data_IF_853712714984
#
_entry.id   IF_853712714984
#
_cell.length_a   1.000
_cell.length_b   1.000
_cell.length_c   1.000
_cell.angle_alpha   90.00
_cell.angle_beta   90.00
_cell.angle_gamma   90.00
#
_symmetry.space_group_name_H-M   'P 1'
#
loop_
_entity.id
_entity.type
_entity.pdbx_description
1 polymer ?
#
# COMPACT_ATOMS: atom_id res chain seq x y z
N UNK A 1 26.14 -27.15 -7.12
CA UNK A 1 24.51 -26.09 -7.80
C UNK A 1 24.41 -26.81 -9.17
N UNK A 2 25.11 -27.98 -10.12
CA UNK A 2 25.04 -28.14 -11.33
C UNK A 2 23.64 -29.01 -10.71
N UNK A 3 24.26 -30.29 -9.92
CA UNK A 3 22.85 -31.27 -9.55
C UNK A 3 21.62 -31.07 -9.16
N UNK A 4 21.29 -30.10 -8.18
CA UNK A 4 20.03 -29.78 -7.76
C UNK A 4 19.30 -28.82 -9.38
N UNK A 5 20.36 -28.14 -9.95
CA UNK A 5 19.43 -27.72 -11.35
C UNK A 5 18.94 -28.64 -12.42
N UNK A 6 19.97 -29.39 -12.22
CA UNK A 6 19.47 -30.89 -13.08
C UNK A 6 18.67 -31.58 -12.98
N UNK A 7 18.19 -32.15 -11.84
CA UNK A 7 16.78 -32.54 -11.04
C UNK A 7 15.70 -31.64 -11.14
N UNK A 8 15.80 -30.30 -10.35
CA UNK A 8 14.68 -29.32 -10.96
C UNK A 8 14.14 -29.15 -12.05
N UNK A 9 15.03 -28.98 -13.04
CA UNK A 9 14.82 -28.98 -14.85
C UNK A 9 14.91 -30.07 -15.30
N UNK A 10 14.60 -31.59 -14.57
CA UNK A 10 14.76 -32.91 -15.43
C UNK A 10 13.27 -32.78 -15.41
N UNK A 11 13.76 -33.43 -17.15
CA UNK A 11 12.16 -33.45 -17.90
C UNK A 11 11.57 -32.57 -18.81
N UNK A 12 12.18 -31.09 -18.63
CA UNK A 12 11.72 -30.36 -20.19
C UNK A 12 10.46 -29.54 -19.00
N UNK A 13 9.53 -29.33 -20.17
CA UNK A 13 8.48 -28.80 -20.17
C UNK A 13 7.90 -29.47 -18.84
N UNK A 14 7.99 -30.57 -18.18
CA UNK A 14 7.08 -31.82 -17.41
C UNK A 14 8.33 -31.71 -16.24
N UNK A 15 9.12 -31.20 -16.13
CA UNK A 15 10.28 -30.57 -14.82
C UNK A 15 9.13 -30.28 -13.17
N UNK A 16 9.66 -30.63 -12.53
CA UNK A 16 9.12 -30.14 -11.16
C UNK A 16 8.62 -29.31 -11.08
N UNK A 17 9.69 -27.92 -11.61
CA UNK A 17 10.12 -26.67 -12.20
C UNK A 17 8.95 -25.97 -12.54
N UNK A 18 8.73 -26.24 -14.13
CA UNK A 18 7.87 -25.88 -14.99
C UNK A 18 6.53 -26.33 -14.90
N UNK A 19 6.03 -27.35 -14.22
CA UNK A 19 4.78 -27.91 -13.55
C UNK A 19 4.40 -26.92 -12.34
N UNK A 20 5.44 -26.63 -11.45
CA UNK A 20 5.03 -25.03 -10.67
C UNK A 20 5.21 -23.72 -11.19
N UNK A 21 5.69 -23.73 -12.10
CA UNK A 21 5.38 -22.51 -12.64
C UNK A 21 4.22 -22.01 -13.82
N UNK A 22 3.46 -23.28 -13.89
CA UNK A 22 2.50 -23.62 -14.96
C UNK A 22 1.14 -23.69 -13.86
N UNK A 23 1.23 -23.94 -12.39
CA UNK A 23 0.26 -23.71 -11.22
C UNK A 23 -0.32 -25.72 -11.34
N UNK A 24 0.15 -26.09 -12.22
CA UNK A 24 0.12 -28.11 -12.36
C UNK A 24 0.16 -28.22 -10.84
N UNK A 25 1.38 -27.90 -10.17
CA UNK A 25 1.37 -28.27 -8.66
C UNK A 25 1.72 -27.19 -7.76
N UNK A 26 1.57 -27.04 -6.70
CA UNK A 26 1.85 -26.31 -5.47
C UNK A 26 3.60 -25.93 -4.83
N UNK A 27 4.01 -24.78 -4.51
CA UNK A 27 5.38 -24.82 -3.84
C UNK A 27 5.71 -26.16 -3.05
N UNK A 28 4.83 -26.60 -1.81
CA UNK A 28 5.06 -27.79 -0.99
C UNK A 28 5.22 -28.68 -2.18
N UNK A 29 4.74 -29.36 -3.12
CA UNK A 29 4.96 -30.32 -3.75
C UNK A 29 6.32 -30.24 -4.54
N UNK A 30 6.29 -29.03 -5.28
CA UNK A 30 7.43 -28.51 -5.75
C UNK A 30 9.02 -29.12 -4.63
N UNK A 31 9.03 -29.10 -3.99
CA UNK A 31 10.03 -29.02 -2.98
C UNK A 31 9.70 -30.26 -2.80
N UNK A 32 8.87 -31.59 -2.46
CA UNK A 32 8.80 -32.69 -2.36
C UNK A 32 9.13 -33.49 -3.45
N UNK A 33 8.55 -32.64 -4.67
CA UNK A 33 9.43 -33.87 -6.13
C UNK A 33 10.75 -33.79 -5.94
N UNK A 34 11.04 -32.29 -6.12
CA UNK A 34 12.54 -32.14 -6.16
C UNK A 34 13.66 -32.90 -4.73
N UNK A 35 13.73 -33.04 -3.55
CA UNK A 35 13.99 -33.70 -2.34
C UNK A 35 13.71 -34.61 -2.54
N UNK A 36 12.86 -35.84 -3.38
CA UNK A 36 12.91 -37.02 -3.29
C UNK A 36 14.08 -37.67 -5.04
N UNK A 37 13.99 -36.29 -5.92
CA UNK A 37 14.57 -36.67 -7.11
C UNK A 37 15.83 -36.40 -6.80
N UNK A 38 16.25 -35.88 -6.08
CA UNK A 38 17.39 -35.42 -5.33
C UNK A 38 18.43 -36.63 -4.43
N UNK A 39 17.28 -37.16 -3.86
CA UNK A 39 18.05 -38.42 -2.85
C UNK A 39 17.86 -39.93 -3.99
N UNK A 40 16.75 -39.73 -4.68
CA UNK A 40 16.98 -40.58 -6.08
C UNK A 40 18.19 -40.89 -6.59
N UNK A 41 18.99 -39.52 -7.53
CA UNK A 41 19.73 -39.15 -8.48
C UNK A 41 21.45 -39.42 -7.76
N UNK A 42 21.23 -38.82 -5.82
CA UNK A 42 22.58 -38.48 -5.47
C UNK A 42 23.65 -40.13 -5.89
N UNK A 43 23.01 -41.26 -4.93
CA UNK A 43 24.17 -42.25 -5.36
C UNK A 43 24.60 -42.58 -6.57
N UNK A 44 24.08 -42.53 -7.37
CA UNK A 44 24.38 -42.43 -9.17
C UNK A 44 25.41 -41.68 -9.94
N UNK A 45 25.18 -40.17 -8.90
CA UNK A 45 26.14 -39.01 -8.94
C UNK A 45 26.93 -38.76 -8.60
N UNK A 46 27.46 -39.68 -7.34
CA UNK A 46 28.79 -39.82 -6.17
C UNK A 46 28.52 -38.75 -5.51
N UNK A 47 27.50 -37.72 -5.18
CA UNK A 47 26.73 -36.59 -4.35
C UNK A 47 25.96 -37.90 -2.78
N UNK A 48 26.71 -37.36 -1.58
CA UNK A 48 26.11 -37.59 -0.40
C UNK A 48 25.36 -36.41 0.41
N UNK A 49 23.69 -36.61 0.20
CA UNK A 49 23.11 -35.56 0.82
C UNK A 49 23.42 -35.69 2.23
N UNK A 50 23.08 -34.28 3.21
CA UNK A 50 23.07 -34.12 4.53
C UNK A 50 21.87 -35.11 4.60
N UNK A 51 21.62 -35.28 5.96
CA UNK A 51 20.41 -35.77 6.55
C UNK A 51 19.36 -34.93 6.95
N UNK A 52 20.32 -33.43 6.90
CA UNK A 52 19.22 -32.10 7.06
C UNK A 52 18.95 -31.54 5.63
N UNK A 53 18.95 -32.67 4.50
CA UNK A 53 18.59 -31.46 2.87
C UNK A 53 17.22 -31.56 2.72
N UNK A 54 16.62 -30.41 2.56
CA UNK A 54 15.50 -29.98 2.44
C UNK A 54 15.43 -28.99 1.64
N UNK A 55 15.18 -28.83 -0.08
CA UNK A 55 14.90 -27.53 -0.46
C UNK A 55 13.72 -26.53 0.17
N UNK A 56 12.56 -26.64 0.87
CA UNK A 56 12.04 -26.02 1.58
C UNK A 56 12.55 -24.84 3.10
N UNK A 57 14.19 -25.84 3.91
CA UNK A 57 14.18 -24.58 4.57
C UNK A 57 15.26 -23.93 3.47
N UNK A 58 16.17 -24.26 2.79
CA UNK A 58 17.19 -23.21 1.65
C UNK A 58 16.39 -22.26 1.35
N UNK A 59 14.96 -22.72 0.68
CA UNK A 59 13.82 -21.56 -0.21
C UNK A 59 13.47 -20.73 1.02
N UNK A 60 13.83 -20.98 2.22
CA UNK A 60 12.86 -19.69 3.59
C UNK A 60 14.49 -19.20 4.18
N UNK A 61 15.62 -19.70 3.81
CA UNK A 61 16.35 -18.97 3.94
C UNK A 61 17.14 -17.91 2.54
N UNK A 62 16.31 -18.41 1.86
CA UNK A 62 16.28 -17.21 0.71
C UNK A 62 15.51 -16.24 0.44
N UNK A 63 14.17 -16.60 0.88
CA UNK A 63 13.01 -15.70 1.39
C UNK A 63 13.20 -14.65 2.24
N UNK A 64 13.97 -15.49 3.44
CA UNK A 64 14.24 -14.68 4.77
C UNK A 64 15.59 -12.96 4.18
N UNK A 65 16.50 -13.67 3.07
CA UNK A 65 17.27 -12.67 2.40
C UNK A 65 16.51 -11.98 1.55
N UNK A 66 15.72 -12.22 1.14
CA UNK A 66 15.11 -11.66 -0.03
C UNK A 66 14.89 -10.00 -0.10
N UNK A 67 15.47 -9.03 -0.78
CA UNK A 67 15.38 -7.54 -0.81
C UNK A 67 14.20 -7.09 -2.04
N UNK A 68 13.44 -6.39 -1.84
CA UNK A 68 12.68 -5.27 -2.90
C UNK A 68 13.81 -4.49 -3.04
N UNK A 69 13.53 -3.97 -4.34
CA UNK A 69 14.53 -3.33 -5.18
C UNK A 69 13.82 -2.26 -4.85
N UNK A 70 13.74 -1.05 -3.83
CA UNK A 70 12.82 0.42 -3.87
C UNK A 70 13.15 1.10 -5.31
N UNK A 71 14.30 1.11 -5.86
CA UNK A 71 14.60 1.93 -7.25
C UNK A 71 13.63 1.68 -7.67
N UNK A 72 13.63 0.10 -8.45
CA UNK A 72 12.43 -0.66 -9.41
C UNK A 72 11.25 -0.29 -9.31
N UNK A 73 10.37 -0.29 -7.74
CA UNK A 73 9.30 0.26 -7.45
C UNK A 73 8.78 1.93 -7.55
N UNK A 74 10.03 2.68 -7.34
CA UNK A 74 9.99 3.92 -7.92
C UNK A 74 9.99 4.43 -8.96
N UNK A 75 11.09 3.61 -10.22
CA UNK A 75 10.80 3.96 -11.43
C UNK A 75 9.53 3.51 -12.11
N UNK A 76 9.05 2.36 -11.21
CA UNK A 76 7.48 2.05 -11.94
C UNK A 76 6.25 2.73 -11.59
N UNK A 77 6.56 3.24 -10.54
CA UNK A 77 5.64 4.83 -9.92
C UNK A 77 6.16 5.83 -11.22
N UNK A 78 7.26 6.26 -11.23
CA UNK A 78 7.06 7.43 -12.04
C UNK A 78 6.75 7.19 -13.03
N UNK A 79 7.05 6.06 -14.17
CA UNK A 79 6.56 5.72 -15.55
C UNK A 79 4.88 5.68 -15.73
N UNK A 80 4.30 5.09 -14.52
CA UNK A 80 2.95 4.84 -14.38
C UNK A 80 2.57 6.81 -14.15
N UNK A 81 3.08 7.44 -13.29
CA UNK A 81 2.71 9.25 -13.50
C UNK A 81 3.02 9.40 -14.48
N UNK A 82 3.80 9.57 -15.40
CA UNK A 82 4.16 9.63 -16.95
C UNK A 82 3.27 9.83 -18.00
N UNK A 83 2.17 8.58 -17.70
CA UNK A 83 0.74 8.00 -18.41
C UNK A 83 1.36 6.69 -19.21
N UNK A 84 2.50 6.07 -18.58
CA UNK A 84 2.75 4.57 -19.50
C UNK A 84 2.26 3.47 -18.67
N UNK A 85 1.89 2.65 -18.91
CA UNK A 85 0.85 1.06 -18.49
C UNK A 85 2.29 0.09 -17.84
N UNK A 86 2.03 -0.31 -17.20
CA UNK A 86 3.84 -0.87 -16.36
C UNK A 86 3.10 -2.34 -16.18
N UNK A 87 3.59 -3.43 -16.40
CA UNK A 87 3.39 -4.80 -15.69
C UNK A 87 4.21 -5.10 -15.42
N UNK A 88 3.80 -6.25 -14.34
CA UNK A 88 4.87 -7.41 -13.92
C UNK A 88 4.55 -8.74 -14.70
N UNK A 89 5.50 -8.88 -15.04
CA UNK A 89 5.48 -10.56 -16.09
C UNK A 89 6.26 -11.81 -15.27
N UNK A 90 5.61 -12.10 -14.33
CA UNK A 90 6.56 -13.26 -13.05
C UNK A 90 6.10 -14.93 -13.42
N UNK A 91 7.77 -15.30 -13.54
CA UNK A 91 7.22 -16.97 -13.51
C UNK A 91 7.63 -17.22 -11.81
N UNK A 92 6.11 -17.87 -11.38
CA UNK A 92 6.08 -17.31 -9.54
C UNK A 92 4.87 -19.12 -9.63
N UNK A 93 4.66 -19.28 -8.58
CA UNK A 93 3.91 -20.76 -8.10
C UNK A 93 2.75 -20.53 -7.39
N UNK A 94 2.01 -21.79 -7.44
CA UNK A 94 1.39 -21.02 -6.20
C UNK A 94 1.45 -21.67 -4.46
N UNK A 95 1.87 -20.41 -3.85
CA UNK A 95 2.26 -20.51 -2.15
C UNK A 95 1.67 -21.68 -1.08
N UNK A 96 1.45 -22.49 -1.04
CA UNK A 96 0.79 -23.22 0.49
C UNK A 96 2.09 -23.51 1.22
N UNK A 97 2.83 -23.25 1.76
CA UNK A 97 4.00 -23.12 2.63
C UNK A 97 3.21 -22.72 3.82
N UNK A 98 3.92 -22.98 4.91
CA UNK A 98 3.71 -22.01 6.09
C UNK A 98 4.41 -20.25 6.20
N UNK A 99 5.54 -20.09 5.06
CA UNK A 99 5.72 -18.77 4.66
C UNK A 99 4.93 -17.89 3.60
N UNK A 100 3.41 -18.69 3.11
CA UNK A 100 2.98 -17.83 1.85
C UNK A 100 2.68 -16.46 2.33
N UNK A 101 2.84 -15.97 3.50
CA UNK A 101 2.32 -14.79 4.16
C UNK A 101 3.50 -13.71 3.46
N UNK A 102 4.40 -14.14 3.32
CA UNK A 102 5.76 -13.28 2.26
C UNK A 102 5.23 -13.28 0.73
N UNK A 103 5.16 -14.18 0.58
CA UNK A 103 4.62 -14.41 -1.03
C UNK A 103 3.26 -13.17 -1.19
N UNK A 104 2.23 -13.12 -0.60
CA UNK A 104 0.81 -12.77 -0.49
C UNK A 104 1.02 -10.86 -0.14
N UNK A 105 2.23 -10.72 0.80
CA UNK A 105 2.36 -9.16 0.86
C UNK A 105 3.62 -8.61 -0.32
N UNK A 106 4.34 -9.84 -0.68
CA UNK A 106 4.76 -9.21 -2.02
C UNK A 106 3.86 -9.14 -3.15
N UNK A 107 3.33 -10.05 -3.74
CA UNK A 107 1.64 -9.54 -4.57
C UNK A 107 0.85 -8.39 -4.41
N UNK A 108 0.76 -8.39 -3.15
CA UNK A 108 -0.13 -7.37 -3.01
C UNK A 108 0.87 -6.10 -3.08
N UNK A 109 2.22 -5.57 -2.54
CA UNK A 109 2.63 -4.31 -3.05
C UNK A 109 3.18 -4.22 -4.64
N UNK A 110 3.39 -5.27 -5.41
CA UNK A 110 3.51 -5.29 -6.22
C UNK A 110 2.36 -4.59 -7.23
N UNK A 111 0.98 -5.17 -6.68
CA UNK A 111 -0.53 -4.80 -7.29
C UNK A 111 -0.41 -3.21 -7.12
N UNK A 112 -0.23 -2.68 -6.13
CA UNK A 112 0.07 -1.45 -5.39
C UNK A 112 0.76 -0.60 -6.71
N UNK A 113 1.85 -0.93 -7.47
CA UNK A 113 3.00 0.03 -7.72
C UNK A 113 2.49 -0.54 -9.08
N UNK A 114 1.76 -1.20 -9.95
CA UNK A 114 2.20 -1.80 -11.18
C UNK A 114 0.25 -1.64 -11.53
N UNK A 115 0.23 -1.47 -12.79
CA UNK A 115 -1.06 -1.49 -13.41
C UNK A 115 -1.42 -2.94 -13.63
N UNK A 116 -0.71 -4.11 -13.72
CA UNK A 116 -0.87 -5.13 -13.49
C UNK A 116 -0.06 -6.42 -13.53
N UNK A 117 -0.22 -7.10 -12.64
CA UNK A 117 0.78 -8.23 -11.99
C UNK A 117 -0.01 -9.48 -13.00
N UNK A 118 1.09 -10.69 -13.75
CA UNK A 118 0.53 -11.48 -14.38
C UNK A 118 1.54 -12.83 -13.87
N UNK A 119 0.82 -13.49 -13.37
CA UNK A 119 1.43 -14.55 -12.52
C UNK A 119 1.67 -16.27 -13.62
N UNK A 120 2.23 -16.12 -13.41
CA UNK A 120 2.64 -17.56 -14.59
C UNK A 120 1.94 -18.74 -13.93
N UNK A 121 1.65 -18.88 -12.51
CA UNK A 121 0.85 -20.08 -12.02
C UNK A 121 -0.59 -19.50 -12.42
N UNK A 122 -0.92 -18.69 -12.40
CA UNK A 122 -2.35 -18.01 -12.98
C UNK A 122 -2.48 -18.24 -14.11
N UNK A 123 -1.77 -17.86 -15.34
CA UNK A 123 -2.12 -18.17 -16.23
C UNK A 123 -1.58 -19.67 -17.09
N UNK A 124 -1.03 -20.64 -16.47
CA UNK A 124 -0.93 -22.01 -17.01
C UNK A 124 0.14 -21.76 -17.94
N UNK A 125 1.30 -20.92 -18.56
CA UNK A 125 2.24 -20.85 -18.91
C UNK A 125 3.37 -20.08 -18.35
N UNK A 126 4.46 -20.06 -19.08
CA UNK A 126 5.71 -19.63 -17.87
C UNK A 126 6.49 -19.01 -18.87
N UNK A 127 7.40 -18.25 -18.96
CA UNK A 127 8.53 -17.86 -19.74
C UNK A 127 9.43 -18.77 -19.74
N UNK A 128 9.97 -19.61 -20.95
CA UNK A 128 10.19 -18.27 -22.30
C UNK A 128 9.05 -18.82 -23.25
N UNK A 129 8.24 -19.41 -22.75
CA UNK A 129 6.92 -19.96 -24.12
C UNK A 129 6.77 -18.29 -24.75
N UNK A 130 6.72 -18.19 -25.75
CA UNK A 130 5.85 -16.95 -26.76
C UNK A 130 4.47 -16.78 -26.37
N UNK A 131 3.72 -17.75 -26.07
CA UNK A 131 2.06 -17.02 -25.77
C UNK A 131 2.01 -16.56 -24.25
N UNK A 132 3.23 -16.72 -23.46
CA UNK A 132 2.93 -15.68 -22.36
C UNK A 132 3.19 -14.26 -22.60
N UNK A 133 3.77 -14.34 -23.83
CA UNK A 133 4.42 -12.70 -24.20
C UNK A 133 3.10 -12.00 -24.53
N UNK A 134 2.52 -12.76 -26.06
CA UNK A 134 1.04 -12.83 -26.63
C UNK A 134 0.00 -12.31 -25.37
N UNK A 135 0.01 -12.69 -24.59
CA UNK A 135 -1.04 -13.00 -23.49
C UNK A 135 -0.73 -11.25 -22.67
N UNK A 136 0.31 -11.12 -22.26
CA UNK A 136 1.08 -9.75 -21.99
C UNK A 136 0.82 -8.93 -22.78
N UNK A 137 0.83 -8.67 -23.86
CA UNK A 137 0.89 -7.69 -24.76
C UNK A 137 -0.74 -7.26 -24.33
N UNK A 138 -1.78 -8.52 -25.02
CA UNK A 138 -2.77 -8.41 -25.09
C UNK A 138 -3.66 -7.53 -23.90
N UNK A 139 -3.36 -8.24 -22.71
CA UNK A 139 -3.85 -7.80 -21.15
C UNK A 139 -3.35 -6.11 -20.93
N UNK A 140 -2.29 -5.37 -21.90
CA UNK A 140 -1.53 -4.24 -21.73
C UNK A 140 -2.73 -3.57 -22.84
N UNK A 141 -3.16 -4.14 -23.95
CA UNK A 141 -3.23 -3.63 -25.11
C UNK A 141 -2.76 -2.77 -26.15
N UNK A 142 -1.21 -3.53 -25.92
CA UNK A 142 0.07 -2.32 -26.48
C UNK A 142 0.28 -3.75 -27.48
N UNK A 143 0.71 -3.15 -28.25
CA UNK A 143 1.57 -3.39 -29.82
C UNK A 143 2.85 -3.49 -29.35
N UNK A 144 4.03 -4.13 -29.70
CA UNK A 144 5.00 -5.42 -29.34
C UNK A 144 6.21 -3.99 -29.01
N UNK A 145 5.85 -3.11 -30.05
CA UNK A 145 6.73 -2.17 -30.69
C UNK A 145 7.03 -0.74 -29.62
N UNK A 146 5.47 -0.66 -28.77
CA UNK A 146 5.29 -0.29 -27.51
C UNK A 146 5.91 -0.56 -26.19
N UNK A 147 6.36 -1.35 -26.31
CA UNK A 147 6.49 -2.23 -24.97
C UNK A 147 8.35 -2.10 -24.73
N UNK A 148 8.87 -1.84 -23.16
CA UNK A 148 9.97 -1.98 -22.90
C UNK A 148 10.45 -3.10 -21.71
N UNK A 149 11.33 -4.19 -22.54
CA UNK A 149 10.31 -5.53 -21.09
C UNK A 149 11.64 -5.80 -20.69
N UNK A 150 11.79 -6.09 -19.45
CA UNK A 150 13.17 -5.72 -18.75
C UNK A 150 13.17 -7.34 -17.99
N UNK A 151 14.20 -7.86 -17.86
CA UNK A 151 14.13 -9.57 -17.39
C UNK A 151 15.95 -9.71 -17.11
N UNK A 152 16.18 -10.87 -15.73
CA UNK A 152 17.70 -10.49 -15.51
C UNK A 152 17.82 -12.25 -16.34
N UNK A 153 17.09 -12.64 -16.83
CA UNK A 153 17.30 -13.76 -17.83
C UNK A 153 17.47 -13.77 -19.44
N UNK A 154 18.50 -13.40 -20.20
CA UNK A 154 18.24 -13.66 -21.62
C UNK A 154 18.03 -14.64 -21.77
N UNK A 155 17.40 -15.74 -21.70
CA UNK A 155 16.08 -16.51 -22.15
C UNK A 155 14.93 -16.10 -21.94
N UNK A 156 14.94 -15.56 -21.60
CA UNK A 156 13.24 -15.09 -21.50
C UNK A 156 12.89 -13.37 -21.94
N UNK A 157 14.26 -12.68 -22.54
CA UNK A 157 14.37 -11.64 -23.23
C UNK A 157 14.13 -11.86 -24.83
N UNK A 158 14.69 -13.11 -25.31
CA UNK A 158 14.37 -13.60 -26.85
C UNK A 158 13.08 -13.48 -27.11
N UNK A 159 12.19 -14.11 -26.69
CA UNK A 159 11.12 -14.23 -27.55
C UNK A 159 10.24 -12.58 -27.55
N UNK A 160 10.46 -11.73 -26.10
CA UNK A 160 10.04 -10.38 -26.18
C UNK A 160 10.82 -9.93 -27.78
N UNK A 161 12.30 -9.84 -27.75
CA UNK A 161 12.81 -9.23 -28.99
C UNK A 161 12.57 -10.09 -30.29
N UNK A 162 12.20 -10.84 -30.57
CA UNK A 162 11.46 -11.40 -31.63
C UNK A 162 10.24 -11.12 -31.65
N UNK A 163 9.64 -11.08 -31.05
CA UNK A 163 8.45 -9.99 -31.28
C UNK A 163 8.55 -8.49 -31.51
N UNK A 164 10.03 -7.72 -31.46
CA UNK A 164 10.16 -6.54 -31.86
C UNK A 164 9.77 -5.73 -29.87
N UNK A 165 9.64 -6.16 -29.29
CA UNK A 165 9.80 -5.15 -28.05
C UNK A 165 11.13 -4.82 -28.10
N UNK A 166 11.62 -3.56 -26.87
CA UNK A 166 12.84 -3.41 -26.72
C UNK A 166 12.90 -4.16 -25.52
N UNK A 167 14.25 -4.35 -25.07
CA UNK A 167 14.48 -5.50 -24.23
C UNK A 167 15.48 -4.44 -23.76
N UNK A 168 15.58 -5.00 -22.19
CA UNK A 168 16.71 -4.99 -21.12
C UNK A 168 17.13 -5.53 -20.33
N UNK A 169 18.68 -6.30 -20.50
CA UNK A 169 19.02 -7.09 -19.79
C UNK A 169 19.47 -6.44 -18.37
N UNK A 170 18.66 -7.32 -17.00
CA UNK A 170 19.11 -6.27 -15.66
C UNK A 170 20.25 -7.45 -15.37
N UNK A 171 21.24 -6.55 -15.46
CA UNK A 171 22.11 -7.19 -14.56
C UNK A 171 22.47 -6.58 -13.44
N UNK A 172 22.46 -4.87 -13.57
CA UNK A 172 22.43 -4.48 -12.42
C UNK A 172 21.85 -3.11 -12.15
N UNK A 173 20.79 -2.73 -11.05
CA UNK A 173 19.76 -1.68 -11.03
C UNK A 173 20.06 -0.47 -11.97
N UNK A 174 21.55 -0.37 -11.30
CA UNK A 174 21.36 1.76 -11.94
C UNK A 174 21.38 1.49 -13.33
N UNK A 175 22.31 0.57 -14.27
CA UNK A 175 22.30 0.56 -15.78
C UNK A 175 21.15 0.39 -16.26
N UNK A 176 20.32 -0.72 -15.80
CA UNK A 176 19.22 -1.16 -16.09
C UNK A 176 17.84 0.06 -16.00
N UNK A 177 17.89 1.07 -15.33
CA UNK A 177 17.11 2.25 -14.90
C UNK A 177 17.68 3.07 -15.63
N UNK A 178 19.08 3.77 -16.07
CA UNK A 178 19.11 4.23 -17.65
C UNK A 178 19.02 3.98 -18.81
N UNK A 179 19.04 2.59 -19.01
CA UNK A 179 18.49 2.49 -20.16
C UNK A 179 17.05 2.43 -19.99
N UNK A 180 16.74 2.53 -19.27
CA UNK A 180 15.11 2.37 -19.03
C UNK A 180 14.48 4.23 -19.32
N UNK A 181 14.98 4.54 -18.72
CA UNK A 181 15.09 6.46 -18.86
C UNK A 181 15.84 6.63 -20.44
N UNK A 182 16.56 6.38 -20.89
CA UNK A 182 16.78 6.67 -22.47
C UNK A 182 15.49 5.92 -23.17
N UNK A 183 15.30 4.88 -23.19
CA UNK A 183 14.15 4.21 -23.96
C UNK A 183 12.72 4.90 -23.76
N UNK A 184 12.47 4.90 -22.64
CA UNK A 184 11.40 5.38 -22.10
C UNK A 184 11.11 7.01 -22.01
N UNK A 185 11.99 7.84 -22.51
CA UNK A 185 12.50 9.26 -22.10
C UNK A 185 11.47 9.63 -21.25
N UNK A 186 11.40 9.01 -20.17
CA UNK A 186 11.06 9.35 -18.59
C UNK A 186 12.14 9.82 -17.96
N UNK A 187 12.24 10.84 -16.78
CA UNK A 187 13.32 10.66 -16.17
C UNK A 187 13.26 9.86 -14.89
N UNK A 188 13.98 8.87 -14.68
CA UNK A 188 13.91 7.64 -13.55
C UNK A 188 15.11 8.04 -12.64
N UNK A 189 16.22 9.01 -12.81
CA UNK A 189 17.56 9.04 -11.73
C UNK A 189 17.49 10.62 -10.86
N UNK A 190 16.11 10.99 -11.14
CA UNK A 190 15.96 12.92 -10.58
C UNK A 190 16.24 11.75 -8.81
N UNK A 191 16.84 13.01 -8.11
CA UNK A 191 17.58 12.84 -6.50
C UNK A 191 16.07 13.62 -6.20
N UNK A 192 15.29 14.52 -6.63
CA UNK A 192 14.24 14.65 -6.14
C UNK A 192 13.21 13.37 -5.29
N UNK A 193 13.18 13.71 -4.10
CA UNK A 193 11.94 12.16 -3.77
C UNK A 193 10.61 12.38 -4.34
N UNK A 194 9.94 11.29 -4.73
CA UNK A 194 8.35 11.69 -5.32
C UNK A 194 7.48 11.63 -4.32
N UNK A 195 7.00 12.58 -4.47
CA UNK A 195 5.84 12.93 -3.47
C UNK A 195 4.87 11.40 -3.27
N UNK A 196 4.66 11.26 -2.64
CA UNK A 196 3.90 9.76 -1.81
C UNK A 196 2.85 9.38 -3.09
N UNK A 197 2.98 8.35 -3.74
CA UNK A 197 1.81 8.17 -3.99
C UNK A 197 0.14 8.29 -3.40
N UNK A 198 -0.83 9.21 -3.95
CA UNK A 198 -2.17 9.42 -3.75
C UNK A 198 -2.94 8.81 -3.53
N UNK A 199 -3.64 7.61 -2.42
CA UNK A 199 -4.87 7.04 -2.68
C UNK A 199 -5.54 7.25 -4.25
N UNK A 200 -5.85 6.67 -4.70
CA UNK A 200 -7.42 6.61 -5.44
C UNK A 200 -8.20 6.31 -4.24
N UNK A 201 -9.64 6.90 -4.42
CA UNK A 201 -10.86 6.32 -3.80
C UNK A 201 -11.56 5.42 -3.92
N UNK A 202 -11.31 4.15 -5.51
CA UNK A 202 -11.04 3.45 -5.62
C UNK A 202 -10.38 2.36 -5.14
N UNK A 203 -9.32 2.79 -5.13
CA UNK A 203 -7.82 1.55 -4.73
C UNK A 203 -8.05 1.46 -2.91
N UNK A 204 -9.36 1.71 -2.08
CA UNK A 204 -9.06 2.05 -0.82
C UNK A 204 -10.47 1.09 -0.23
N UNK A 205 -10.60 -0.12 0.88
CA UNK A 205 -12.10 -0.50 0.73
C UNK A 205 -12.46 1.03 2.00
N UNK A 206 -14.00 0.64 1.68
CA UNK A 206 -14.82 1.73 2.18
C UNK A 206 -15.61 1.03 3.44
N UNK A 207 -15.73 1.34 4.51
CA UNK A 207 -16.22 0.86 5.61
C UNK A 207 -17.19 1.75 6.19
N UNK A 208 -18.39 0.95 6.91
CA UNK A 208 -19.09 1.90 7.64
C UNK A 208 -19.84 1.51 9.28
N UNK A 209 -19.35 2.19 10.10
CA UNK A 209 -19.99 1.44 11.43
C UNK A 209 -20.71 2.64 12.31
N UNK A 210 -22.38 1.61 12.52
CA UNK A 210 -22.91 2.48 13.17
C UNK A 210 -22.89 2.33 14.49
N UNK A 211 -22.56 3.77 15.28
CA UNK A 211 -22.27 3.77 16.26
C UNK A 211 -23.35 3.33 17.73
N UNK A 212 -24.49 3.87 17.04
CA UNK A 212 -25.50 4.37 17.93
C UNK A 212 -26.97 4.41 16.54
N UNK A 213 -28.21 4.47 17.16
CA UNK A 213 -29.34 4.51 16.07
C UNK A 213 -29.43 5.84 15.77
N UNK A 214 -29.38 6.26 13.92
CA UNK A 214 -28.86 7.51 13.33
C UNK A 214 -27.27 7.69 13.04
N UNK A 215 -26.45 7.39 13.83
CA UNK A 215 -25.15 7.74 13.57
C UNK A 215 -24.34 7.06 13.16
N UNK A 216 -24.07 7.30 11.82
CA UNK A 216 -23.09 6.20 11.54
C UNK A 216 -21.53 6.79 11.37
N UNK A 217 -20.38 6.23 11.39
CA UNK A 217 -19.23 6.49 10.72
C UNK A 217 -18.69 5.89 10.11
N UNK A 218 -18.23 6.38 8.54
CA UNK A 218 -17.46 6.08 7.25
C UNK A 218 -16.22 6.31 7.93
N UNK A 219 -15.16 5.35 7.31
CA UNK A 219 -13.87 5.16 7.21
C UNK A 219 -13.18 4.36 6.30
N UNK A 220 -12.19 4.94 5.86
CA UNK A 220 -11.26 4.31 4.42
C UNK A 220 -10.68 3.02 5.13
N UNK A 221 -10.25 1.82 4.57
CA UNK A 221 -9.44 1.05 4.85
C UNK A 221 -8.27 0.58 3.76
N UNK A 222 -6.72 0.36 4.12
CA UNK A 222 -5.70 0.21 3.57
C UNK A 222 -4.37 -0.88 4.37
N UNK A 223 -3.91 -2.06 3.90
CA UNK A 223 -2.90 -2.73 4.70
C UNK A 223 -3.81 -3.72 5.48
N UNK A 224 -2.47 -4.07 6.71
CA UNK A 224 -2.47 -5.02 7.52
C UNK A 224 -1.27 -4.68 8.60
N UNK A 225 -1.86 -4.80 9.90
CA UNK A 225 -0.72 -5.09 10.59
C UNK A 225 -1.41 -4.59 11.66
N UNK A 226 -0.34 -3.74 12.77
CA UNK A 226 -1.26 -2.92 13.99
C UNK A 226 -1.90 -1.44 13.32
N UNK A 227 -3.05 -1.08 14.41
CA UNK A 227 -4.10 -0.59 13.32
C UNK A 227 -3.86 0.99 13.68
N UNK A 228 -3.51 1.60 12.67
CA UNK A 228 -2.78 3.18 12.67
C UNK A 228 -4.04 4.07 12.45
N UNK A 229 -5.09 4.58 13.57
CA UNK A 229 -6.39 5.58 13.19
C UNK A 229 -5.93 6.73 12.78
N UNK A 230 -6.21 7.85 11.96
CA UNK A 230 -6.34 8.92 11.26
C UNK A 230 -7.53 9.68 11.44
N UNK A 231 -7.30 10.78 11.77
CA UNK A 231 -8.42 11.58 12.69
C UNK A 231 -7.81 13.49 11.68
N UNK A 232 -8.63 13.87 10.63
CA UNK A 232 -8.48 14.58 10.35
C UNK A 232 -8.79 15.73 10.95
N UNK A 233 -8.96 17.58 10.15
CA UNK A 233 -9.33 18.44 10.92
C UNK A 233 -10.50 19.23 10.17
N UNK A 234 -10.75 20.69 10.29
CA UNK A 234 -11.78 21.44 9.72
C UNK A 234 -10.95 22.13 8.77
N UNK A 235 -11.89 22.14 7.30
CA UNK A 235 -12.57 21.51 7.30
C UNK A 235 -12.74 20.79 6.03
N UNK A 236 -11.72 19.57 6.16
CA UNK A 236 -10.97 18.64 5.86
C UNK A 236 -11.79 17.11 5.21
N UNK A 237 -11.30 15.98 5.29
CA UNK A 237 -11.60 15.03 4.74
C UNK A 237 -10.91 13.77 5.16
N UNK A 238 -11.62 12.40 4.95
CA UNK A 238 -10.59 11.17 4.74
C UNK A 238 -9.15 11.47 3.61
N UNK A 239 -9.37 12.21 2.97
CA UNK A 239 -8.72 12.18 1.65
C UNK A 239 -7.64 13.22 1.91
N UNK A 240 -7.84 13.89 3.06
CA UNK A 240 -6.38 14.61 3.86
C UNK A 240 -5.05 13.81 3.43
N UNK A 241 -5.44 13.04 4.32
CA UNK A 241 -4.94 11.66 4.38
C UNK A 241 -3.86 10.75 3.37
N UNK A 242 -4.36 11.40 2.08
CA UNK A 242 -4.12 10.07 0.60
C UNK A 242 -2.69 10.05 0.31
N UNK A 243 -1.47 10.63 0.83
CA UNK A 243 -0.28 10.37 0.34
C UNK A 243 -0.15 9.50 1.68
N UNK A 244 -0.31 9.68 2.77
CA UNK A 244 -0.19 8.56 4.42
C UNK A 244 -0.72 7.58 4.58
N UNK A 245 -1.57 7.26 3.81
CA UNK A 245 -2.47 6.14 3.74
C UNK A 245 -1.91 4.57 3.08
N UNK A 246 -1.62 5.24 1.58
CA UNK A 246 -0.78 3.88 0.98
C UNK A 246 0.34 4.01 1.78
N UNK A 247 1.26 4.82 2.29
CA UNK A 247 2.24 4.68 2.96
C UNK A 247 2.99 4.15 3.96
N UNK A 248 1.41 3.91 5.19
CA UNK A 248 1.31 3.79 6.62
C UNK A 248 1.13 2.15 6.02
N UNK A 249 0.31 1.69 5.02
CA UNK A 249 0.02 0.13 4.85
C UNK A 249 1.05 -0.22 4.16
N UNK A 250 2.37 0.32 3.64
CA UNK A 250 3.59 -0.26 2.57
C UNK A 250 4.25 -0.60 4.00
N UNK A 251 4.00 0.40 5.03
CA UNK A 251 5.08 0.28 6.73
C UNK A 251 4.64 -1.18 7.23
N UNK A 252 3.58 -1.15 6.67
CA UNK A 252 2.86 -2.77 7.36
C UNK A 252 2.06 -2.58 8.82
N UNK A 253 1.37 -1.39 8.46
CA UNK A 253 0.07 -0.62 9.34
C UNK A 253 -1.51 -1.23 8.46
N UNK A 254 -1.91 -1.58 9.37
CA UNK A 254 -3.36 -1.73 8.98
C UNK A 254 -4.38 0.17 9.70
N UNK A 255 -4.72 0.88 8.57
CA UNK A 255 -4.07 1.75 8.47
C UNK A 255 -5.91 2.12 8.11
N UNK A 256 -6.47 3.28 9.27
CA UNK A 256 -7.89 3.11 9.18
C UNK A 256 -8.22 5.04 9.18
N UNK A 257 -7.86 5.77 7.64
CA UNK A 257 -8.72 6.98 7.82
C UNK A 257 -10.35 7.56 8.17
N UNK A 258 -10.72 8.10 9.27
CA UNK A 258 -11.98 8.13 9.64
C UNK A 258 -12.50 9.33 9.01
N UNK A 259 -13.43 9.39 8.18
CA UNK A 259 -14.23 10.46 8.02
C UNK A 259 -15.02 10.91 9.31
N UNK A 260 -14.44 12.31 9.73
CA UNK A 260 -15.09 12.70 11.43
C UNK A 260 -16.40 12.68 11.64
N UNK A 261 -17.12 12.64 12.30
CA UNK A 261 -18.78 12.93 12.63
C UNK A 261 -19.08 14.41 12.10
N UNK A 262 -19.66 14.60 11.52
CA UNK A 262 -20.32 15.94 10.28
C UNK A 262 -19.57 15.88 9.24
N UNK A 263 -18.95 15.32 8.52
CA UNK A 263 -18.16 14.97 7.57
C UNK A 263 -18.54 14.39 6.20
N UNK A 264 -18.46 14.05 5.14
CA UNK A 264 -18.53 13.41 3.89
C UNK A 264 -19.82 12.41 4.06
N UNK A 265 -19.53 10.85 4.38
CA UNK A 265 -20.59 9.71 4.37
C UNK A 265 -20.81 9.63 5.84
N UNK A 266 -19.92 10.49 7.27
CA UNK A 266 -20.50 10.07 8.29
C UNK A 266 -21.61 10.71 8.46
N UNK A 267 -22.45 10.25 9.56
CA UNK A 267 -23.47 11.35 9.63
C UNK A 267 -23.36 12.36 10.20
N UNK A 268 -24.13 13.62 10.12
CA UNK A 268 -23.77 14.97 10.52
C UNK A 268 -25.12 15.49 11.38
N UNK A 269 -25.26 14.94 12.79
CA UNK A 269 -26.52 15.60 13.71
C UNK A 269 -26.31 17.04 13.97
N UNK A 270 -27.70 17.78 13.85
CA UNK A 270 -27.65 18.96 13.77
C UNK A 270 -27.54 19.69 15.14
N UNK A 271 -27.34 18.82 16.33
CA UNK A 271 -27.18 19.39 17.80
C UNK A 271 -26.09 19.60 17.92
N UNK A 272 -25.19 21.08 18.35
CA UNK A 272 -24.12 21.41 18.67
C UNK A 272 -23.61 20.23 19.59
N UNK A 273 -24.03 19.93 20.54
CA UNK A 273 -23.91 19.26 22.04
C UNK A 273 -23.09 17.94 21.36
N UNK A 274 -23.41 17.20 19.79
CA UNK A 274 -22.79 16.24 19.84
C UNK A 274 -21.33 16.51 18.73
N UNK A 275 -20.85 17.60 19.15
CA UNK A 275 -19.62 17.98 18.59
C UNK A 275 -18.38 18.63 19.54
N UNK A 276 -19.28 18.55 21.03
CA UNK A 276 -18.32 18.04 22.01
C UNK A 276 -17.15 17.06 22.24
N UNK A 277 -16.32 18.13 22.65
CA UNK A 277 -14.91 16.66 22.69
C UNK A 277 -15.04 15.60 23.73
N UNK A 278 -15.93 15.19 24.29
CA UNK A 278 -16.22 14.38 25.71
C UNK A 278 -16.87 13.51 24.26
N UNK A 279 -17.81 13.75 23.69
CA UNK A 279 -18.91 13.26 22.81
C UNK A 279 -18.50 12.65 21.41
N UNK A 280 -17.22 12.98 20.97
CA UNK A 280 -16.46 12.56 20.31
C UNK A 280 -15.22 11.31 20.31
N UNK A 281 -15.00 11.77 21.68
CA UNK A 281 -14.15 10.49 22.17
C UNK A 281 -14.65 9.20 22.76
N UNK A 282 -16.37 9.45 22.93
CA UNK A 282 -16.81 8.46 23.52
C UNK A 282 -17.10 7.84 22.14
N UNK A 283 -17.99 8.63 21.26
CA UNK A 283 -18.30 8.08 19.74
C UNK A 283 -16.91 7.03 19.45
N UNK A 284 -16.09 7.62 19.17
CA UNK A 284 -14.27 6.85 18.97
C UNK A 284 -14.52 5.64 19.92
N UNK A 285 -14.35 5.63 21.04
CA UNK A 285 -14.23 4.64 21.84
C UNK A 285 -15.56 3.54 21.76
N UNK A 286 -16.67 3.95 21.47
CA UNK A 286 -17.31 2.91 20.41
C UNK A 286 -17.38 2.14 18.94
N UNK A 287 -17.07 3.55 18.23
CA UNK A 287 -15.88 2.93 17.01
C UNK A 287 -15.41 1.96 17.20
N UNK A 288 -14.61 1.57 18.50
CA UNK A 288 -13.17 0.65 17.94
C UNK A 288 -14.18 -0.41 18.71
N UNK A 289 -14.79 -0.23 19.85
CA UNK A 289 -15.56 -1.53 19.92
C UNK A 289 -16.04 -2.01 18.65
N UNK A 290 -17.35 -1.59 18.34
CA UNK A 290 -17.66 -2.24 16.99
C UNK A 290 -16.45 -3.01 16.00
N UNK A 291 -16.11 -2.38 16.18
CA UNK A 291 -14.61 -3.30 14.98
C UNK A 291 -13.75 -3.98 15.56
N UNK A 292 -14.33 -4.83 17.06
CA UNK A 292 -13.46 -5.20 18.01
C UNK A 292 -11.99 -4.63 18.29
N UNK A 293 -11.73 -3.76 17.95
CA UNK A 293 -10.33 -2.92 18.16
C UNK A 293 -9.81 -2.83 19.48
N UNK A 294 -9.17 -3.26 20.42
CA UNK A 294 -8.92 -2.39 21.67
C UNK A 294 -7.96 -1.94 21.86
N UNK A 295 -7.07 -1.31 20.84
CA UNK A 295 -5.89 -0.49 21.25
C UNK A 295 -5.65 0.07 19.37
N UNK A 296 -5.46 1.33 19.67
CA UNK A 296 -5.14 1.91 17.91
C UNK A 296 -4.02 2.55 18.58
N UNK A 297 -2.62 2.98 16.99
CA UNK A 297 -2.25 4.12 17.12
C UNK A 297 -2.71 5.32 16.37
N UNK A 298 -3.15 6.59 17.40
CA UNK A 298 -4.29 7.59 16.87
C UNK A 298 -3.34 8.82 16.55
N UNK A 299 -3.51 9.15 15.34
CA UNK A 299 -2.73 9.80 14.59
C UNK A 299 -3.83 11.30 14.12
N UNK A 300 -3.45 12.60 14.72
CA UNK A 300 -4.70 13.43 14.76
C UNK A 300 -3.93 14.76 13.86
N UNK A 301 -4.63 15.76 13.57
CA UNK A 301 -4.34 16.59 12.25
C UNK A 301 -5.62 17.53 12.82
N UNK A 302 -5.16 18.96 13.45
CA UNK A 302 -5.83 20.26 13.52
C UNK A 302 -7.00 19.29 14.72
N UNK A 303 -8.01 19.70 14.58
CA UNK A 303 -9.40 19.50 15.37
C UNK A 303 -9.21 17.88 15.67
N UNK A 304 -8.49 17.30 14.65
CA UNK A 304 -8.24 15.62 14.82
C UNK A 304 -7.15 15.42 15.81
N UNK A 305 -6.49 16.37 15.87
CA UNK A 305 -5.42 16.35 16.80
C UNK A 305 -5.87 16.71 18.16
N UNK A 306 -6.61 17.66 18.25
CA UNK A 306 -7.17 17.50 19.48
C UNK A 306 -8.20 16.39 20.49
N UNK A 307 -8.70 15.77 19.36
CA UNK A 307 -9.09 14.48 19.84
C UNK A 307 -8.32 13.69 20.38
N UNK A 308 -6.94 13.51 19.93
CA UNK A 308 -5.96 12.53 20.03
C UNK A 308 -5.48 13.01 21.32
N UNK A 309 -5.05 14.44 21.75
CA UNK A 309 -4.90 14.59 23.09
C UNK A 309 -5.66 14.17 24.20
N UNK A 310 -7.10 14.35 23.88
CA UNK A 310 -8.18 13.89 24.43
C UNK A 310 -8.41 12.56 25.22
N UNK A 311 -8.59 11.50 23.59
CA UNK A 311 -8.06 10.38 23.47
C UNK A 311 -7.22 9.84 24.53
N UNK A 312 -6.07 10.68 24.69
CA UNK A 312 -4.70 10.36 25.19
C UNK A 312 -4.92 10.72 26.56
N UNK A 313 -5.72 11.03 26.80
CA UNK A 313 -6.05 11.64 28.33
C UNK A 313 -7.38 10.97 29.49
N UNK A 314 -8.16 10.39 28.42
CA UNK A 314 -9.31 10.22 28.94
C UNK A 314 -9.74 8.80 28.71
N UNK A 315 -8.84 7.99 27.87
CA UNK A 315 -8.79 6.73 27.21
C UNK A 315 -7.82 6.04 27.03
N UNK A 316 -6.52 6.17 27.90
CA UNK A 316 -5.20 5.68 27.27
C UNK A 316 -5.36 4.82 26.98
N UNK A 317 -6.03 3.40 27.59
CA UNK A 317 -6.65 2.04 27.62
C UNK A 317 -6.89 1.72 26.19
N UNK A 318 -6.87 2.58 25.19
CA UNK A 318 -7.46 2.53 23.91
C UNK A 318 -6.43 2.92 23.06
N UNK A 319 -5.40 3.11 23.23
CA UNK A 319 -4.08 3.79 22.52
C UNK A 319 -2.52 3.38 23.12
N UNK A 320 -2.52 2.86 22.05
CA UNK A 320 -0.44 2.49 21.74
C UNK A 320 0.12 3.45 21.53
N UNK A 321 0.02 3.95 21.29
CA UNK A 321 0.75 5.23 20.76
C UNK A 321 -0.55 6.55 20.20
N UNK A 322 -0.01 8.05 20.23
CA UNK A 322 -0.11 9.30 19.57
C UNK A 322 0.79 10.22 19.16
N UNK A 323 0.02 10.55 17.59
CA UNK A 323 0.87 11.83 17.26
C UNK A 323 0.16 12.75 16.63
N UNK A 324 0.75 13.90 16.88
CA UNK A 324 -0.32 15.25 16.13
C UNK A 324 0.29 15.76 15.45
N UNK A 325 -0.44 16.42 14.74
CA UNK A 325 0.46 17.67 13.26
C UNK A 325 0.21 18.36 14.25
N UNK A 326 0.65 19.92 13.98
CA UNK A 326 0.00 21.48 14.19
C UNK A 326 -0.40 21.61 15.74
N UNK A 327 -1.31 20.58 16.06
CA UNK A 327 -2.07 20.95 17.22
C UNK A 327 -1.62 20.75 18.58
N UNK A 328 -0.61 21.82 19.11
CA UNK A 328 -0.53 21.45 20.72
C UNK A 328 -1.02 20.77 21.45
N UNK A 329 -0.60 20.42 22.80
CA UNK A 329 -1.44 20.40 23.64
C UNK A 329 -1.55 21.31 24.70
N UNK A 330 -2.03 21.95 25.02
CA UNK A 330 -2.38 22.79 26.20
C UNK A 330 -3.04 22.25 27.71
N UNK A 331 -2.52 22.13 28.40
CA UNK A 331 -4.07 21.65 29.52
C UNK A 331 -4.66 23.08 30.29
N UNK A 332 -5.84 22.59 30.21
CA UNK A 332 -6.78 23.95 30.75
C UNK A 332 -6.24 24.35 32.18
N UNK A 333 -6.24 25.46 32.02
CA UNK A 333 -6.25 26.52 33.46
C UNK A 333 -7.34 27.03 33.75
N UNK A 334 -7.74 26.25 34.84
CA UNK A 334 -8.99 26.77 35.38
C UNK A 334 -9.46 28.09 36.74
N UNK A 335 -8.07 28.84 36.35
CA UNK A 335 -8.11 30.28 36.66
C UNK A 335 -8.30 31.26 36.07
N UNK A 336 -8.52 30.83 34.76
CA UNK A 336 -8.37 31.36 32.88
C UNK A 336 -9.65 31.08 32.68
N UNK A 337 -10.23 32.60 32.18
CA UNK A 337 -11.36 32.84 31.53
C UNK A 337 -10.72 32.33 29.88
N UNK A 338 -10.99 31.18 28.96
CA UNK A 338 -10.65 30.47 27.71
C UNK A 338 -11.17 31.81 26.86
N UNK A 339 -12.45 32.43 27.04
CA UNK A 339 -12.80 32.75 26.46
C UNK A 339 -11.99 34.08 26.04
N UNK A 340 -12.11 34.95 26.99
CA UNK A 340 -11.32 36.30 27.34
C UNK A 340 -9.98 36.26 26.69
N UNK A 341 -9.15 34.93 27.47
CA UNK A 341 -7.71 34.42 26.94
C UNK A 341 -7.88 34.27 25.42
N UNK A 342 -8.53 33.66 24.32
CA UNK A 342 -8.52 33.82 23.44
C UNK A 342 -8.83 35.00 22.37
N UNK A 343 -9.68 35.51 23.14
CA UNK A 343 -9.97 37.20 22.13
C UNK A 343 -8.59 38.12 22.17
N UNK A 344 -7.62 37.77 23.37
CA UNK A 344 -6.26 38.38 23.21
C UNK A 344 -5.63 37.38 21.83
N UNK A 345 -5.94 36.46 21.37
CA UNK A 345 -5.06 36.43 20.36
C UNK A 345 -5.69 36.64 18.43
N UNK A 346 -5.39 37.49 17.84
CA UNK A 346 -5.97 37.85 16.91
C UNK A 346 -6.04 36.96 16.07
N UNK A 347 -4.98 35.49 15.44
CA UNK A 347 -4.73 34.32 15.19
C UNK A 347 -6.17 33.46 15.15
N UNK A 348 -6.94 33.58 16.58
CA UNK A 348 -7.81 32.80 17.07
C UNK A 348 -9.77 33.46 16.46
N UNK A 349 -9.77 35.13 15.69
CA UNK A 349 -10.40 35.67 15.41
C UNK A 349 -11.70 35.01 15.26
N UNK A 350 -10.84 33.90 13.51
CA UNK A 350 -11.80 33.17 12.53
C UNK A 350 -12.81 32.42 13.99
N UNK A 351 -12.62 31.51 15.22
CA UNK A 351 -13.47 31.03 16.01
C UNK A 351 -14.09 31.36 16.82
N UNK A 352 -14.68 32.82 16.63
CA UNK A 352 -15.45 33.84 17.03
C UNK A 352 -16.44 34.43 15.97
N UNK A 353 -15.53 34.07 15.05
CA UNK A 353 -16.74 33.88 13.41
C UNK A 353 -17.73 32.99 13.22
N UNK A 354 -17.10 31.51 13.72
CA UNK A 354 -17.89 30.23 13.94
C UNK A 354 -18.83 30.24 14.57
N UNK A 355 -19.19 31.11 15.87
CA UNK A 355 -19.57 30.68 17.11
C UNK A 355 -21.46 30.95 16.88
N UNK A 356 -21.80 32.00 15.68
CA UNK A 356 -23.21 31.78 15.51
C UNK A 356 -23.64 31.27 14.57
N UNK A 357 -24.28 30.12 14.66
CA UNK A 357 -25.22 28.99 13.74
C UNK A 357 -25.58 29.82 12.27
N UNK A 358 -25.27 29.07 11.49
CA UNK A 358 -25.83 30.04 10.04
C UNK A 358 -24.69 31.17 9.54
N UNK A 359 -24.14 31.38 9.72
CA UNK A 359 -23.36 32.95 9.77
C UNK A 359 -21.95 32.45 8.94
N UNK A 360 -21.42 31.49 9.30
CA UNK A 360 -20.30 30.61 8.69
C UNK A 360 -20.95 29.84 7.64
N UNK A 361 -22.00 28.82 7.70
CA UNK A 361 -22.15 28.24 6.80
C UNK A 361 -22.82 28.83 5.49
N UNK A 362 -23.39 30.19 5.56
CA UNK A 362 -24.01 30.77 4.68
C UNK A 362 -22.56 31.28 3.65
N UNK A 363 -21.33 31.57 4.32
CA UNK A 363 -20.40 32.10 3.78
C UNK A 363 -19.82 30.77 2.78
N UNK A 364 -19.22 29.78 3.72
CA UNK A 364 -18.50 28.49 3.35
C UNK A 364 -19.08 28.18 2.61
N UNK A 365 -20.51 27.65 2.23
CA UNK A 365 -20.76 27.08 1.60
C UNK A 365 -21.71 27.94 -0.14
N UNK A 366 -21.29 29.24 0.19
CA UNK A 366 -21.63 29.69 -1.04
C UNK A 366 -20.83 29.55 -2.20
N UNK A 367 -19.78 29.46 -2.34
CA UNK A 367 -18.64 28.60 -3.26
C UNK A 367 -18.00 27.74 -2.35
N UNK A 368 -18.08 26.62 -2.49
CA UNK A 368 -17.39 25.40 -1.98
C UNK A 368 -15.70 25.59 -2.32
N UNK A 369 -16.06 25.78 -4.15
CA UNK A 369 -14.27 25.67 -4.33
C UNK A 369 -13.79 26.58 -3.96
N UNK A 370 -14.03 28.10 -4.24
CA UNK A 370 -13.26 29.31 -3.85
C UNK A 370 -12.99 28.90 -2.10
N UNK A 371 -13.71 28.09 -1.36
CA UNK A 371 -13.53 27.80 0.14
C UNK A 371 -12.58 27.31 0.26
N UNK A 372 -12.82 25.40 -0.73
CA UNK A 372 -11.60 24.88 -0.44
C UNK A 372 -10.38 25.45 -1.13
N UNK A 373 -10.13 26.17 -2.07
CA UNK A 373 -8.70 26.77 -2.23
C UNK A 373 -8.28 27.73 -1.39
N UNK A 374 -9.40 28.33 -0.49
CA UNK A 374 -8.75 29.23 0.28
C UNK A 374 -8.40 28.26 1.13
N UNK A 375 -8.70 27.32 2.29
CA UNK A 375 -8.66 26.71 3.24
C UNK A 375 -7.38 25.62 3.45
N UNK A 376 -7.11 24.64 1.90
CA UNK A 376 -6.54 23.53 1.27
C UNK A 376 -5.72 23.82 0.64
N UNK A 377 -4.76 24.75 0.69
CA UNK A 377 -3.67 25.55 -0.55
C UNK A 377 -2.60 24.48 -0.43
N UNK A 378 -2.10 23.86 -1.65
CA UNK A 378 -0.96 23.53 -2.23
C UNK A 378 0.48 24.49 -1.65
N UNK A 379 1.08 24.06 -1.61
CA UNK A 379 2.85 25.13 -1.86
C UNK A 379 3.42 25.08 -3.07
N UNK A 380 3.22 23.60 -4.03
CA UNK A 380 2.90 23.58 -5.65
C UNK A 380 2.41 23.53 -5.89
N UNK A 381 2.26 24.51 -7.27
CA UNK A 381 1.42 24.96 -8.84
C UNK A 381 1.51 23.56 -9.05
N UNK A 382 0.64 22.58 -9.17
CA UNK A 382 0.51 21.68 -10.25
C UNK A 382 0.05 22.32 -11.30
#
# INVERSE_FOLDING_TARGET
>A
RNFLRDVMFAGGSESPYAKAMRGHITLSQLFSQVDEGCRQQAPSSGISLPDTFSLASAFQELVAQARLSDAILRAATILRRSGLKTCVLTNNWVDDSDGRVFTAQLMDLLRRHFDLVLESCRIGMMKPDPRIYTYALEALKAKPQEVIFLDDLGKNLQPAREMGMATILVRDTDNALKELEKLSGVQLLSQEEPIPTACDPSDVTHGYVSIRPGVQLHFVEMGQGPVLLLCHGFPESWLSWRFQIPALANAGFRVIALEMKGYGESTAPPDIQEYSQEQICKDLTVFLDKLGIPQVILVGHDWGGAVAWNMALFHPERLRAVAVLNTPYKPPDPTVDIMEKMKSYPTFDYQFYFQDPGVAELELEKDISRTLRILIRSTHRE
#
